data_IF_962241539496
#
_entry.id   IF_962241539496
#
_cell.length_a   1.000
_cell.length_b   1.000
_cell.length_c   1.000
_cell.angle_alpha   90.00
_cell.angle_beta   90.00
_cell.angle_gamma   90.00
#
_symmetry.space_group_name_H-M   'P 1'
#
loop_
_entity.id
_entity.type
_entity.pdbx_description
1 polymer ?
#
# COMPACT_ATOMS: atom_id res chain seq x y z
N UNK A 1 -22.42 3.40 -5.58
CA UNK A 1 -21.65 3.61 -4.53
C UNK A 1 -20.06 2.92 -4.94
N UNK A 2 -19.08 3.76 -5.60
CA UNK A 2 -18.09 2.84 -6.50
C UNK A 2 -16.93 2.65 -5.18
N UNK A 3 -16.14 1.32 -4.93
CA UNK A 3 -15.22 1.61 -4.76
C UNK A 3 -14.06 1.47 -5.79
N UNK A 4 -13.02 2.30 -5.22
CA UNK A 4 -12.11 2.87 -6.30
C UNK A 4 -10.36 2.72 -5.70
N UNK A 5 -9.78 2.62 -6.22
CA UNK A 5 -7.83 2.31 -6.05
C UNK A 5 -7.55 3.75 -6.64
N UNK A 6 -6.89 4.57 -5.54
CA UNK A 6 -6.45 5.77 -6.32
C UNK A 6 -4.60 5.62 -5.81
N UNK A 7 -3.89 6.17 -6.35
CA UNK A 7 -2.46 6.20 -6.55
C UNK A 7 -1.51 5.17 -7.26
N UNK A 8 -0.55 5.25 -7.40
CA UNK A 8 0.55 4.78 -8.44
C UNK A 8 0.11 3.14 -8.96
N UNK A 9 0.80 2.77 -9.96
CA UNK A 9 0.55 1.31 -10.69
C UNK A 9 1.02 0.72 -9.88
N UNK A 10 0.04 -0.64 -9.60
CA UNK A 10 0.60 -1.84 -9.20
C UNK A 10 1.78 -2.43 -9.79
N UNK A 11 2.61 -3.19 -9.24
CA UNK A 11 3.82 -3.75 -9.38
C UNK A 11 4.47 -4.87 -8.51
N UNK A 12 4.43 -6.35 -8.95
CA UNK A 12 5.15 -7.14 -8.08
C UNK A 12 5.84 -7.32 -7.43
N UNK A 13 5.55 -6.46 -5.94
CA UNK A 13 6.80 -6.00 -5.10
C UNK A 13 6.24 -6.75 -3.69
N UNK A 14 6.90 -6.97 -3.16
CA UNK A 14 6.82 -7.56 -1.37
C UNK A 14 5.59 -8.50 -1.68
N UNK A 15 5.49 -9.45 -2.96
CA UNK A 15 4.98 -10.63 -2.73
C UNK A 15 5.29 -12.04 -1.64
N UNK A 16 4.22 -12.34 -0.95
CA UNK A 16 4.69 -13.02 0.14
C UNK A 16 4.42 -12.57 1.83
N UNK A 17 5.42 -11.40 1.14
CA UNK A 17 5.64 -10.96 2.66
C UNK A 17 4.64 -10.33 3.82
N UNK A 18 3.79 -10.85 3.27
CA UNK A 18 2.77 -11.04 4.66
C UNK A 18 2.64 -12.24 5.53
N UNK A 19 2.93 -13.05 4.54
CA UNK A 19 3.52 -14.67 5.25
C UNK A 19 4.83 -14.98 5.88
N UNK A 20 5.89 -13.65 5.32
CA UNK A 20 6.88 -13.96 5.74
C UNK A 20 7.59 -13.23 6.76
N UNK A 21 6.85 -12.48 7.14
CA UNK A 21 6.89 -11.49 8.67
C UNK A 21 6.68 -12.12 9.68
N UNK A 22 5.70 -13.38 9.37
CA UNK A 22 4.95 -14.12 10.39
C UNK A 22 5.96 -15.65 10.43
N UNK A 23 7.06 -15.66 9.94
CA UNK A 23 7.56 -17.21 9.98
C UNK A 23 8.94 -16.90 10.37
N UNK A 24 9.81 -16.14 9.80
CA UNK A 24 10.70 -15.90 10.27
C UNK A 24 12.12 -15.31 11.09
N UNK A 25 10.95 -15.95 12.72
CA UNK A 25 11.53 -15.56 14.07
C UNK A 25 12.60 -16.63 14.13
N UNK A 26 12.96 -17.63 13.44
CA UNK A 26 13.61 -19.21 13.77
C UNK A 26 14.98 -19.00 12.50
N UNK A 27 15.82 -18.31 13.11
CA UNK A 27 17.32 -18.15 12.84
C UNK A 27 18.36 -19.34 12.24
N UNK A 28 17.42 -20.27 11.25
CA UNK A 28 17.54 -21.00 9.86
C UNK A 28 18.03 -20.05 8.88
N UNK A 29 18.65 -18.74 8.70
CA UNK A 29 19.25 -18.05 7.72
C UNK A 29 20.39 -19.02 6.64
N UNK A 30 19.50 -20.10 5.50
CA UNK A 30 19.90 -20.40 4.45
C UNK A 30 20.21 -19.19 3.30
N UNK A 31 21.47 -18.54 3.06
CA UNK A 31 21.40 -17.15 2.42
C UNK A 31 21.00 -17.31 1.02
N UNK A 32 19.35 -17.57 1.04
CA UNK A 32 18.53 -17.57 -0.22
C UNK A 32 17.98 -16.18 -0.40
N UNK A 33 18.24 -15.49 -1.36
CA UNK A 33 17.67 -13.89 -1.43
C UNK A 33 16.43 -14.27 -1.52
N UNK A 34 15.87 -13.36 -0.41
CA UNK A 34 14.54 -13.13 -0.19
C UNK A 34 14.50 -11.49 -1.10
N UNK A 35 13.58 -11.65 -2.10
CA UNK A 35 13.39 -10.93 -3.16
C UNK A 35 11.65 -10.00 -2.66
N UNK A 36 11.38 -11.25 -2.03
CA UNK A 36 10.36 -10.77 -1.48
C UNK A 36 10.11 -9.86 -0.34
N UNK A 37 11.26 -9.75 0.19
CA UNK A 37 11.15 -8.27 1.60
C UNK A 37 11.57 -7.82 0.87
N UNK A 38 12.01 -7.50 -0.54
CA UNK A 38 12.69 -5.79 -1.21
C UNK A 38 11.14 -5.13 -1.16
N UNK A 39 11.03 -3.30 -1.11
CA UNK A 39 10.07 -2.50 -0.96
C UNK A 39 10.52 -1.57 -1.81
N UNK A 40 9.76 -0.87 -2.98
CA UNK A 40 9.73 0.09 -3.64
C UNK A 40 8.66 1.62 -2.84
N UNK A 41 9.63 2.36 -2.29
CA UNK A 41 8.88 3.46 -1.92
C UNK A 41 8.53 4.67 -3.32
N UNK A 42 7.49 5.88 -3.34
CA UNK A 42 7.33 6.63 -4.27
C UNK A 42 6.73 8.36 -3.41
N UNK A 43 7.41 8.69 -3.02
CA UNK A 43 7.29 9.72 -1.65
C UNK A 43 6.35 11.01 -2.76
N UNK A 44 6.68 11.06 -4.50
CA UNK A 44 6.19 11.99 -4.88
C UNK A 44 4.75 11.27 -5.01
N UNK A 45 4.59 9.94 -5.52
CA UNK A 45 3.15 9.77 -5.93
C UNK A 45 2.13 10.01 -4.54
N UNK A 46 2.94 9.32 -2.73
CA UNK A 46 1.80 9.91 -2.16
C UNK A 46 1.72 11.10 -2.08
N UNK A 47 2.66 12.09 -2.27
CA UNK A 47 2.18 13.50 -2.11
C UNK A 47 1.35 14.19 -2.60
N UNK A 48 1.19 13.66 -4.04
CA UNK A 48 0.01 13.77 -5.03
C UNK A 48 -1.44 13.02 -4.45
N UNK A 49 -1.44 12.24 -3.91
CA UNK A 49 -2.82 11.32 -3.24
C UNK A 49 -2.77 12.51 -1.87
N UNK A 50 -1.77 12.94 -1.09
CA UNK A 50 -2.17 13.80 0.39
C UNK A 50 -2.91 15.24 -0.54
N UNK A 51 -2.51 15.89 -1.28
CA UNK A 51 -3.20 16.86 -2.17
C UNK A 51 -4.12 16.74 -2.59
N UNK A 52 -4.65 15.69 -3.03
CA UNK A 52 -6.19 15.37 -4.17
C UNK A 52 -7.16 14.69 -2.59
N UNK A 53 -6.96 14.43 -0.93
CA UNK A 53 -7.12 14.25 -0.04
C UNK A 53 -7.62 15.33 0.53
N UNK A 54 -6.75 16.37 0.81
CA UNK A 54 -6.90 17.77 0.80
C UNK A 54 -7.67 18.33 0.37
N UNK A 55 -7.67 18.16 -1.19
CA UNK A 55 -9.45 19.14 -1.76
C UNK A 55 -10.49 19.00 -1.34
N UNK A 56 -10.64 16.83 -1.50
CA UNK A 56 -11.86 16.75 -0.90
C UNK A 56 -12.62 16.85 0.42
N UNK A 57 -11.05 16.74 1.27
CA UNK A 57 -11.67 17.27 2.76
C UNK A 57 -12.32 19.14 2.93
N UNK A 58 -11.47 19.87 2.18
CA UNK A 58 -11.20 20.80 2.52
C UNK A 58 -12.40 21.82 1.60
N UNK A 59 -13.34 20.76 0.37
CA UNK A 59 -14.37 21.49 -0.22
C UNK A 59 -15.35 21.37 0.47
N UNK A 60 -16.03 22.35 1.07
CA UNK A 60 -16.88 23.22 1.91
C UNK A 60 -18.41 22.95 1.43
N UNK A 61 -18.17 22.55 0.00
CA UNK A 61 -19.92 22.61 -0.49
C UNK A 61 -20.24 20.83 -0.62
N UNK A 62 -19.19 20.20 -0.94
CA UNK A 62 -19.13 18.77 -1.09
C UNK A 62 -17.66 17.76 -0.92
N UNK A 63 -17.57 16.70 -0.35
CA UNK A 63 -16.61 15.76 -0.34
C UNK A 63 -17.13 14.85 -0.83
N UNK A 64 -16.51 14.37 -1.54
CA UNK A 64 -17.10 12.98 -1.95
C UNK A 64 -16.92 11.70 -1.36
N UNK A 65 -15.84 11.42 -1.04
CA UNK A 65 -15.00 10.19 0.15
C UNK A 65 -16.51 9.99 1.22
N UNK A 66 -16.99 8.86 1.23
CA UNK A 66 -17.15 8.07 2.10
C UNK A 66 -16.51 7.59 3.49
N UNK A 67 -15.36 6.84 2.67
CA UNK A 67 -14.86 5.89 3.37
C UNK A 67 -12.90 6.07 2.75
N UNK A 68 -12.44 5.68 3.28
CA UNK A 68 -10.72 5.82 2.72
C UNK A 68 -10.28 4.73 3.99
N UNK A 69 -9.29 3.62 3.24
CA UNK A 69 -8.29 2.70 3.59
C UNK A 69 -7.33 2.97 2.90
N UNK A 70 -5.78 2.65 4.07
CA UNK A 70 -4.31 2.63 3.38
C UNK A 70 -4.86 0.94 2.97
N UNK A 71 -3.13 0.79 1.65
CA UNK A 71 -3.11 -0.52 1.33
C UNK A 71 -1.71 -0.80 2.05
N UNK A 72 -1.68 -1.70 3.06
CA UNK A 72 -0.19 -2.58 3.34
C UNK A 72 -0.15 -3.65 3.13
N UNK A 73 -0.56 -5.01 4.00
CA UNK A 73 0.41 -5.96 3.57
C UNK A 73 -1.02 -6.57 2.99
N UNK A 74 -0.89 -7.52 2.82
CA UNK A 74 -1.78 -8.44 1.45
C UNK A 74 -2.46 -7.94 0.74
N UNK A 75 -2.34 -6.70 0.36
CA UNK A 75 -2.26 -5.91 -0.89
C UNK A 75 -3.95 -5.98 -1.29
N UNK A 76 -4.71 -5.69 -2.57
CA UNK A 76 -5.59 -6.43 -2.67
C UNK A 76 -6.20 -7.60 -2.86
N UNK A 77 -5.83 -8.43 -2.53
CA UNK A 77 -5.96 -10.21 -2.68
C UNK A 77 -5.89 -11.01 -1.37
N UNK A 78 -5.57 -10.33 -0.12
CA UNK A 78 -6.28 -11.72 1.06
C UNK A 78 -7.35 -11.75 0.58
#
# INVERSE_FOLDING_TARGET
MEVVKIGGPVYRIGVGGGAASSIQVQGDNTAELDFGAVQRGDAEMEQKMNRVLRACIECEHYNPICSIHDQGAGGNGA
#
